data_IF_284274950445
#
_entry.id   IF_284274950445
#
_cell.length_a   1.000
_cell.length_b   1.000
_cell.length_c   1.000
_cell.angle_alpha   90.00
_cell.angle_beta   90.00
_cell.angle_gamma   90.00
#
_symmetry.space_group_name_H-M   'P 1'
#
loop_
_entity.id
_entity.type
_entity.pdbx_description
1 polymer ?
#
# COMPACT_ATOMS: atom_id res chain seq x y z
N UNK A 1 -60.73 -17.87 -1.86
CA UNK A 1 -61.40 -18.50 -3.47
C UNK A 1 -60.22 -17.74 -4.42
N UNK A 2 -59.58 -18.81 -5.21
CA UNK A 2 -59.84 -19.92 -5.62
C UNK A 2 -57.98 -20.91 -5.56
N UNK A 3 -57.99 -21.95 -4.91
CA UNK A 3 -57.12 -23.32 -4.58
C UNK A 3 -56.67 -23.84 -6.32
N UNK A 4 -55.19 -23.67 -6.76
CA UNK A 4 -55.45 -25.28 -7.64
C UNK A 4 -53.67 -25.53 -7.12
N UNK A 5 -53.70 -26.95 -6.33
CA UNK A 5 -52.84 -27.77 -6.30
C UNK A 5 -52.59 -28.92 -7.56
N UNK A 6 -51.38 -29.32 -7.48
CA UNK A 6 -51.24 -30.96 -8.36
C UNK A 6 -49.91 -30.94 -9.20
N UNK A 7 -49.50 -32.38 -9.01
CA UNK A 7 -48.98 -33.06 -7.75
C UNK A 7 -47.58 -33.32 -8.22
N UNK A 8 -46.95 -34.03 -7.45
CA UNK A 8 -45.56 -35.54 -7.29
C UNK A 8 -46.07 -36.11 -8.55
N UNK A 9 -45.35 -36.65 -9.13
CA UNK A 9 -44.78 -38.01 -9.67
C UNK A 9 -43.51 -38.78 -9.34
N UNK A 10 -43.62 -39.81 -8.62
CA UNK A 10 -42.35 -40.69 -8.37
C UNK A 10 -42.82 -41.47 -9.89
N UNK A 11 -41.23 -42.08 -9.62
CA UNK A 11 -40.85 -43.29 -10.25
C UNK A 11 -39.32 -43.42 -9.97
N UNK A 12 -39.18 -44.66 -8.85
CA UNK A 12 -38.23 -45.56 -8.97
C UNK A 12 -37.95 -46.24 -9.95
N UNK A 13 -36.88 -46.61 -10.32
CA UNK A 13 -36.08 -47.85 -10.94
C UNK A 13 -34.85 -48.27 -10.62
N UNK A 14 -35.03 -49.24 -10.11
CA UNK A 14 -33.16 -50.01 -9.36
C UNK A 14 -32.35 -50.42 -10.93
N UNK A 15 -31.65 -50.22 -10.95
CA UNK A 15 -30.58 -51.54 -11.77
C UNK A 15 -29.24 -51.72 -11.06
N UNK A 16 -29.58 -52.35 -10.50
CA UNK A 16 -28.11 -53.06 -9.29
C UNK A 16 -26.76 -53.60 -10.51
N UNK A 17 -26.05 -53.77 -10.95
CA UNK A 17 -24.98 -54.04 -12.25
C UNK A 17 -23.66 -54.30 -10.76
N UNK A 18 -23.27 -55.18 -10.55
CA UNK A 18 -21.93 -55.64 -9.80
C UNK A 18 -20.84 -55.93 -11.17
N UNK A 19 -19.58 -55.36 -10.74
CA UNK A 19 -18.65 -55.63 -11.06
C UNK A 19 -17.33 -56.02 -10.10
N UNK A 20 -16.50 -57.03 -10.45
CA UNK A 20 -15.74 -57.30 -9.60
C UNK A 20 -14.42 -56.65 -9.27
N UNK A 21 -13.95 -56.31 -7.83
CA UNK A 21 -12.34 -56.05 -7.78
C UNK A 21 -11.20 -56.29 -8.08
N UNK A 22 -10.98 -55.09 -8.89
CA UNK A 22 -9.44 -55.02 -9.50
C UNK A 22 -8.25 -54.32 -8.54
N UNK A 23 -7.52 -55.26 -8.05
CA UNK A 23 -6.20 -55.26 -7.41
C UNK A 23 -5.38 -53.81 -7.70
N UNK A 24 -5.75 -53.14 -6.84
CA UNK A 24 -4.55 -51.91 -6.73
C UNK A 24 -2.98 -52.20 -6.01
N UNK A 25 -2.21 -51.84 -7.11
CA UNK A 25 -1.07 -51.71 -6.76
C UNK A 25 -1.02 -50.28 -6.55
N UNK A 26 0.53 -49.80 -5.35
CA UNK A 26 0.20 -48.63 -5.04
C UNK A 26 1.48 -47.76 -5.32
N UNK A 27 1.50 -47.39 -6.79
CA UNK A 27 2.66 -46.20 -7.20
C UNK A 27 1.45 -45.34 -7.83
N UNK A 28 2.11 -43.93 -7.69
CA UNK A 28 1.77 -42.82 -8.37
C UNK A 28 0.74 -41.64 -7.83
N UNK A 29 0.82 -41.50 -6.93
CA UNK A 29 -0.40 -40.37 -6.48
C UNK A 29 -0.16 -38.96 -5.65
N UNK A 30 1.36 -39.24 -5.48
CA UNK A 30 2.01 -37.87 -4.55
C UNK A 30 2.32 -36.57 -5.68
N UNK A 31 2.51 -36.70 -6.87
CA UNK A 31 3.38 -35.62 -7.70
C UNK A 31 2.51 -34.85 -8.60
N UNK A 32 1.13 -35.57 -8.76
CA UNK A 32 0.23 -34.44 -9.36
C UNK A 32 -0.44 -33.63 -8.19
N UNK A 33 -0.57 -33.66 -6.98
CA UNK A 33 -0.89 -32.25 -6.14
C UNK A 33 -0.05 -31.87 -5.68
N UNK A 34 1.29 -32.46 -6.10
CA UNK A 34 1.81 -31.03 -5.89
C UNK A 34 2.40 -30.09 -7.15
N UNK A 35 1.75 -30.01 -7.83
CA UNK A 35 2.16 -29.15 -9.32
C UNK A 35 0.47 -28.54 -9.29
N UNK A 36 -0.83 -28.83 -9.37
CA UNK A 36 -1.88 -28.02 -9.45
C UNK A 36 -1.75 -26.99 -7.95
N UNK A 37 -1.74 -27.44 -6.99
CA UNK A 37 -1.64 -26.57 -6.02
C UNK A 37 -0.71 -25.18 -6.02
N UNK A 38 0.30 -25.19 -6.96
CA UNK A 38 1.21 -24.39 -7.34
C UNK A 38 1.11 -23.36 -8.12
N UNK A 39 -0.41 -23.42 -8.76
CA UNK A 39 -1.41 -22.34 -9.70
C UNK A 39 -2.30 -21.72 -9.31
N UNK A 40 -3.07 -21.90 -7.62
CA UNK A 40 -3.77 -20.98 -7.25
C UNK A 40 -3.47 -19.66 -6.41
N UNK A 41 -3.83 -18.70 -7.35
CA UNK A 41 -3.34 -17.35 -6.74
C UNK A 41 -3.79 -17.65 -5.24
N UNK A 42 -3.60 -15.97 -4.41
CA UNK A 42 -3.76 -16.19 -2.49
C UNK A 42 -5.50 -15.76 -2.75
N UNK A 43 -6.25 -15.33 -3.46
CA UNK A 43 -7.75 -15.34 -3.13
C UNK A 43 -8.67 -16.06 -3.44
N UNK A 44 -8.24 -16.66 -4.42
CA UNK A 44 -8.53 -18.35 -4.97
C UNK A 44 -8.57 -18.97 -4.03
N UNK A 45 -7.27 -19.71 -3.25
CA UNK A 45 -6.57 -20.14 -2.06
C UNK A 45 -8.03 -19.89 -1.03
N UNK A 46 -7.67 -18.58 -0.62
CA UNK A 46 -8.73 -17.95 0.85
C UNK A 46 -10.02 -18.29 0.45
N UNK A 47 -10.57 -18.43 -0.65
CA UNK A 47 -11.69 -18.32 -1.26
C UNK A 47 -12.47 -19.98 -0.74
N UNK A 48 -11.40 -21.13 -1.24
CA UNK A 48 -11.41 -22.22 -0.76
C UNK A 48 -11.01 -22.47 0.31
N UNK A 49 -11.01 -21.89 1.26
CA UNK A 49 -10.68 -22.13 2.96
C UNK A 49 -9.21 -22.52 3.28
N UNK A 50 -8.29 -22.36 1.63
CA UNK A 50 -7.14 -22.91 2.31
C UNK A 50 -6.12 -21.62 2.52
N UNK A 51 -5.29 -21.79 3.59
CA UNK A 51 -4.00 -21.38 4.26
C UNK A 51 -2.44 -21.47 3.75
N UNK A 52 -2.10 -20.43 2.75
CA UNK A 52 -1.17 -20.22 2.41
C UNK A 52 -0.19 -20.37 3.00
N UNK A 53 1.09 -21.00 2.61
CA UNK A 53 2.55 -19.76 3.53
C UNK A 53 2.98 -18.57 3.55
N UNK A 54 2.43 -17.73 2.73
CA UNK A 54 2.14 -16.32 2.79
C UNK A 54 1.05 -15.74 3.74
N UNK A 55 0.02 -16.50 4.08
CA UNK A 55 -0.42 -15.80 4.92
C UNK A 55 -0.80 -16.42 6.49
N UNK A 56 0.51 -17.18 6.22
CA UNK A 56 1.00 -17.67 7.53
C UNK A 56 2.17 -17.17 7.72
N UNK A 57 2.82 -16.74 7.21
CA UNK A 57 3.90 -15.60 7.50
C UNK A 57 3.29 -13.95 7.70
N UNK A 58 2.05 -13.69 7.20
CA UNK A 58 2.08 -12.63 7.66
C UNK A 58 1.22 -12.71 8.64
N UNK A 59 0.60 -13.28 9.41
CA UNK A 59 -0.27 -14.41 10.13
C UNK A 59 0.79 -14.20 11.31
N UNK A 60 1.71 -14.42 11.31
CA UNK A 60 3.39 -14.43 12.60
C UNK A 60 3.41 -13.09 12.39
N UNK A 61 3.41 -12.07 11.28
CA UNK A 61 4.65 -10.75 11.64
C UNK A 61 2.95 -9.85 12.63
N UNK A 62 1.76 -10.04 11.87
CA UNK A 62 0.90 -9.50 12.62
C UNK A 62 0.10 -9.78 13.88
N UNK A 63 0.91 -10.94 14.24
CA UNK A 63 0.10 -11.29 15.69
C UNK A 63 -1.29 -12.05 15.62
N UNK A 64 -1.77 -12.62 14.83
CA UNK A 64 -2.49 -12.90 14.15
C UNK A 64 -2.80 -14.47 13.61
N UNK A 65 -4.32 -15.00 13.68
CA UNK A 65 -4.29 -16.29 13.57
C UNK A 65 -4.54 -16.39 12.00
N UNK A 66 -3.85 -17.46 11.73
CA UNK A 66 -4.25 -17.61 9.81
C UNK A 66 -5.23 -17.80 9.07
N UNK A 67 -6.25 -18.28 10.18
CA UNK A 67 -7.62 -18.49 9.38
C UNK A 67 -8.51 -16.63 9.58
N UNK A 68 -7.87 -16.23 10.50
CA UNK A 68 -8.65 -14.76 10.43
C UNK A 68 -7.83 -14.04 9.11
N UNK A 69 -6.56 -14.24 8.63
CA UNK A 69 -6.30 -13.78 7.17
C UNK A 69 -6.63 -13.94 6.53
N UNK A 70 -6.92 -15.89 6.42
CA UNK A 70 -7.64 -16.08 4.84
C UNK A 70 -8.66 -15.63 4.88
N UNK A 71 -9.74 -15.32 5.62
CA UNK A 71 -11.36 -14.80 6.07
C UNK A 71 -10.81 -13.46 5.24
N UNK A 72 -10.03 -12.73 5.76
CA UNK A 72 -9.89 -11.31 5.23
C UNK A 72 -10.02 -11.08 3.86
N UNK A 73 -8.78 -12.22 3.45
CA UNK A 73 -8.33 -12.21 1.88
C UNK A 73 -9.71 -12.72 1.11
N UNK A 74 -9.93 -13.50 1.46
CA UNK A 74 -11.21 -14.01 0.84
C UNK A 74 -12.28 -13.14 0.77
N UNK A 75 -12.24 -12.59 1.38
CA UNK A 75 -13.39 -11.41 1.82
C UNK A 75 -12.63 -10.25 0.92
N UNK A 76 -11.73 -10.01 -0.01
CA UNK A 76 -11.16 -8.94 -0.02
C UNK A 76 -11.08 -7.43 0.33
N UNK A 77 -10.52 -7.63 1.72
CA UNK A 77 -10.50 -7.00 3.14
C UNK A 77 -9.04 -7.06 3.16
N UNK A 78 -8.16 -7.77 3.47
CA UNK A 78 -6.54 -7.89 3.12
C UNK A 78 -6.41 -8.39 2.05
N UNK A 79 -5.16 -7.87 1.44
CA UNK A 79 -4.19 -7.78 0.10
C UNK A 79 -2.94 -8.67 0.65
N UNK A 80 -2.11 -9.69 0.46
CA UNK A 80 -1.34 -10.13 0.68
C UNK A 80 -0.10 -9.79 -1.03
N UNK A 81 0.61 -8.47 -0.76
CA UNK A 81 1.39 -8.19 -1.73
C UNK A 81 2.81 -9.13 -1.70
N UNK A 82 2.62 -10.51 -2.83
CA UNK A 82 4.01 -10.96 -3.33
C UNK A 82 3.78 -11.60 -4.61
N UNK A 83 4.37 -10.94 -5.59
CA UNK A 83 4.18 -11.88 -7.03
C UNK A 83 4.82 -13.18 -6.88
N UNK A 84 4.38 -14.14 -7.68
CA UNK A 84 5.22 -15.36 -7.90
C UNK A 84 6.13 -15.82 -8.58
N UNK A 85 6.66 -14.19 -9.45
CA UNK A 85 8.24 -14.64 -10.15
C UNK A 85 9.19 -14.07 -9.11
N UNK A 86 8.18 -13.50 -7.95
CA UNK A 86 9.62 -12.10 -6.99
C UNK A 86 10.07 -13.94 -6.11
N UNK A 87 11.24 -14.47 -5.72
CA UNK A 87 11.82 -14.93 -5.23
C UNK A 87 12.08 -14.03 -3.78
N UNK A 88 12.64 -13.12 -3.93
CA UNK A 88 13.34 -12.70 -2.32
C UNK A 88 12.20 -11.68 -1.55
N UNK A 89 11.13 -11.44 -2.12
CA UNK A 89 9.85 -10.37 -1.17
C UNK A 89 9.77 -11.42 -0.52
N UNK A 90 9.37 -11.01 1.10
CA UNK A 90 8.86 -11.43 2.28
C UNK A 90 7.33 -10.84 1.84
N UNK A 91 6.19 -11.63 1.83
CA UNK A 91 4.86 -11.48 2.00
C UNK A 91 4.37 -10.45 3.50
N UNK A 92 3.44 -9.59 2.45
CA UNK A 92 3.12 -8.76 3.13
C UNK A 92 1.31 -8.28 3.62
N UNK A 93 1.17 -8.48 4.57
CA UNK A 93 -0.73 -8.09 4.60
C UNK A 93 -0.77 -6.43 4.64
N UNK A 94 -1.70 -6.48 3.75
CA UNK A 94 -2.05 -5.02 3.79
C UNK A 94 -3.88 -4.44 3.78
N UNK A 95 -4.08 -4.18 5.22
CA UNK A 95 -5.59 -4.18 5.23
C UNK A 95 -6.40 -4.32 6.90
N UNK A 96 -7.56 -4.76 6.93
CA UNK A 96 -8.21 -4.50 8.07
C UNK A 96 -7.75 -5.65 9.15
N UNK A 97 -7.77 -4.68 9.88
CA UNK A 97 -7.00 -5.42 11.69
C UNK A 97 -5.57 -5.58 11.47
N UNK A 98 -5.03 -5.02 10.45
CA UNK A 98 -3.64 -5.07 10.24
C UNK A 98 -2.40 -3.81 10.52
N UNK A 99 -1.31 -4.01 10.93
CA UNK A 99 -0.51 -2.74 10.96
C UNK A 99 -0.83 -1.68 9.98
N UNK A 100 -0.86 -0.72 10.43
CA UNK A 100 -1.03 0.08 9.16
C UNK A 100 0.79 0.24 8.45
N UNK A 101 0.83 -0.16 6.90
CA UNK A 101 1.70 -0.10 6.21
C UNK A 101 2.36 1.55 5.93
N UNK A 102 3.17 1.34 5.66
CA UNK A 102 4.03 2.96 4.74
C UNK A 102 4.96 2.26 3.70
N UNK A 103 4.30 3.18 2.75
CA UNK A 103 5.04 3.53 1.19
C UNK A 103 6.18 4.35 0.95
N UNK A 104 7.32 3.97 0.49
CA UNK A 104 8.40 4.87 0.46
C UNK A 104 8.65 4.93 -1.49
N UNK A 105 8.30 5.94 -1.90
CA UNK A 105 8.57 6.65 -3.78
C UNK A 105 10.34 6.47 -3.84
N UNK A 106 10.75 6.36 -4.48
CA UNK A 106 12.03 6.11 -5.32
C UNK A 106 12.14 6.25 -6.96
N UNK A 107 12.98 6.91 -7.66
CA UNK A 107 12.79 6.67 -8.95
C UNK A 107 13.97 7.98 -9.41
N UNK A 108 14.36 7.54 -10.88
CA UNK A 108 14.67 8.43 -11.54
C UNK A 108 13.41 9.48 -11.93
N UNK A 109 14.27 10.79 -12.45
CA UNK A 109 13.98 11.66 -13.40
C UNK A 109 14.46 11.97 -14.86
N UNK A 110 14.73 12.89 -15.57
CA UNK A 110 15.52 13.56 -16.63
C UNK A 110 16.44 14.26 -16.21
N UNK A 111 16.13 15.05 -15.53
CA UNK A 111 17.17 16.07 -14.86
C UNK A 111 18.17 14.95 -13.44
N UNK A 112 17.81 14.34 -13.20
CA UNK A 112 18.79 13.35 -12.33
C UNK A 112 18.03 11.67 -12.55
N UNK A 113 19.21 11.03 -13.39
CA UNK A 113 19.30 9.48 -13.53
C UNK A 113 20.45 9.32 -13.07
N UNK A 114 20.25 8.43 -11.48
CA UNK A 114 21.78 7.74 -11.19
C UNK A 114 20.88 6.70 -10.76
N UNK A 115 21.13 5.17 -11.38
CA UNK A 115 20.47 3.98 -10.93
C UNK A 115 21.26 3.63 -9.29
N UNK A 116 22.65 3.93 -9.00
CA UNK A 116 23.13 3.66 -7.68
C UNK A 116 21.89 4.23 -6.23
N UNK A 117 22.32 5.70 -6.51
CA UNK A 117 20.89 6.76 -5.76
C UNK A 117 20.32 5.86 -5.39
N UNK A 118 19.23 5.44 -6.56
CA UNK A 118 17.71 5.27 -6.23
C UNK A 118 17.73 3.69 -5.68
N UNK A 119 18.81 2.90 -6.04
CA UNK A 119 19.27 1.65 -4.90
C UNK A 119 19.18 1.97 -3.23
N UNK A 120 19.89 2.46 -3.17
CA UNK A 120 20.22 3.50 -2.10
C UNK A 120 19.12 4.24 -1.89
N UNK A 121 18.62 4.60 -1.95
CA UNK A 121 17.03 5.17 -1.49
C UNK A 121 16.56 4.15 -0.87
N UNK A 122 16.10 2.99 -1.89
CA UNK A 122 15.67 1.69 -1.62
C UNK A 122 15.91 1.50 -0.24
N UNK A 123 16.85 1.24 -0.11
CA UNK A 123 17.79 0.66 1.10
C UNK A 123 17.69 1.35 2.40
N UNK A 124 18.07 2.54 2.11
CA UNK A 124 17.74 3.56 3.12
C UNK A 124 15.92 3.59 3.59
N UNK A 125 14.91 3.73 3.15
CA UNK A 125 13.60 3.48 2.94
C UNK A 125 12.95 1.97 4.14
N UNK A 126 14.02 1.25 3.37
CA UNK A 126 13.76 -0.32 3.96
C UNK A 126 14.22 0.12 5.74
N UNK A 127 15.44 0.59 5.83
CA UNK A 127 16.32 0.23 7.28
C UNK A 127 15.76 1.00 7.67
N UNK A 128 14.33 2.23 7.68
CA UNK A 128 13.88 2.97 8.47
C UNK A 128 12.76 2.54 8.49
N UNK A 129 12.28 1.53 8.00
CA UNK A 129 11.22 0.80 8.46
C UNK A 129 10.12 1.12 7.02
N UNK A 130 10.29 1.65 6.18
CA UNK A 130 8.96 1.08 5.00
C UNK A 130 8.76 0.11 4.95
N UNK A 131 7.72 -0.44 4.45
CA UNK A 131 6.86 -1.57 4.58
C UNK A 131 6.87 -1.98 3.11
N UNK A 132 7.16 -0.89 2.02
CA UNK A 132 7.12 -0.92 0.89
C UNK A 132 7.67 -0.50 0.09
N UNK A 133 8.22 -0.64 -1.17
CA UNK A 133 9.09 0.47 -1.75
C UNK A 133 8.62 0.66 -3.46
N UNK A 134 7.65 1.84 -3.37
CA UNK A 134 7.78 2.07 -5.29
C UNK A 134 8.46 2.44 -6.17
N UNK A 135 8.93 2.14 -7.33
CA UNK A 135 9.74 2.67 -8.61
C UNK A 135 8.38 3.44 -9.30
N UNK A 136 9.11 4.84 -9.34
CA UNK A 136 8.59 5.81 -9.97
C UNK A 136 9.29 6.60 -10.97
N UNK A 137 10.79 5.26 -11.18
CA UNK A 137 11.24 5.73 -12.45
C UNK A 137 10.76 6.37 -13.52
N UNK A 138 11.74 7.65 -14.36
CA UNK A 138 10.89 7.92 -15.42
C UNK A 138 12.31 8.22 -16.79
N UNK A 139 13.43 7.90 -16.12
CA UNK A 139 14.61 8.17 -16.75
C UNK A 139 15.57 7.14 -16.80
N UNK A 140 15.93 6.58 -17.89
CA UNK A 140 17.17 5.78 -17.67
C UNK A 140 16.81 4.63 -18.83
N UNK A 141 17.53 3.51 -18.26
CA UNK A 141 16.82 2.22 -18.59
C UNK A 141 16.23 1.52 -17.66
N UNK A 142 14.77 1.75 -17.80
CA UNK A 142 13.98 1.59 -16.28
C UNK A 142 13.56 -0.19 -16.46
N UNK A 143 13.72 -0.82 -17.06
CA UNK A 143 13.90 -2.16 -17.08
C UNK A 143 14.91 -2.71 -16.63
N UNK A 144 16.29 -2.07 -16.45
CA UNK A 144 17.30 -2.05 -15.58
C UNK A 144 17.04 -1.82 -14.23
N UNK A 145 16.61 -0.81 -13.89
CA UNK A 145 16.24 0.31 -12.71
C UNK A 145 15.59 -0.53 -11.71
N UNK A 146 14.26 -1.24 -12.66
CA UNK A 146 13.22 -1.61 -11.65
C UNK A 146 14.00 -3.21 -11.18
N UNK A 147 14.41 -3.45 -12.53
CA UNK A 147 15.48 -5.27 -11.95
C UNK A 147 16.02 -5.17 -10.75
N UNK A 148 16.91 -4.16 -10.53
CA UNK A 148 18.10 -3.53 -9.97
C UNK A 148 17.60 -3.60 -8.42
N UNK A 149 16.30 -2.80 -8.31
CA UNK A 149 16.04 -2.21 -7.17
C UNK A 149 15.02 -3.44 -6.59
N UNK A 150 13.90 -4.46 -7.18
CA UNK A 150 13.71 -5.52 -6.90
C UNK A 150 14.68 -6.68 -6.37
N UNK A 151 16.00 -6.61 -6.60
CA UNK A 151 16.99 -7.50 -5.99
C UNK A 151 17.54 -6.86 -4.87
N UNK A 152 17.87 -5.98 -4.66
CA UNK A 152 18.42 -4.44 -3.82
C UNK A 152 17.76 -4.86 -2.28
N UNK A 153 16.15 -4.84 -2.57
CA UNK A 153 15.13 -5.08 -1.45
C UNK A 153 14.74 -6.35 -1.17
N UNK A 154 13.98 -6.54 -0.10
CA UNK A 154 13.08 -8.02 0.34
C UNK A 154 11.66 -7.52 0.78
N UNK A 155 11.42 -6.14 0.94
CA UNK A 155 9.99 -5.59 0.50
C UNK A 155 9.11 -5.51 -0.63
N UNK A 156 8.01 -5.83 -0.75
CA UNK A 156 7.04 -5.64 -1.88
C UNK A 156 7.43 -4.57 -2.35
N UNK A 157 7.37 -4.05 -4.07
CA UNK A 157 7.68 -3.18 -4.81
C UNK A 157 6.38 -3.38 -5.53
N UNK A 158 6.34 -1.99 -5.96
CA UNK A 158 5.08 -1.31 -6.68
C UNK A 158 5.92 -0.55 -7.48
N UNK A 159 5.06 -0.91 -8.65
CA UNK A 159 5.16 0.65 -9.78
C UNK A 159 4.28 1.16 -10.51
N UNK A 160 4.08 1.87 -11.60
CA UNK A 160 3.14 2.41 -12.18
C UNK A 160 3.53 2.35 -13.89
N UNK A 161 3.20 1.33 -14.28
CA UNK A 161 3.33 0.34 -15.56
C UNK A 161 3.53 1.80 -16.61
N UNK A 162 2.23 2.56 -16.76
CA UNK A 162 1.83 3.94 -17.66
C UNK A 162 2.92 4.46 -18.12
N UNK A 163 3.57 4.93 -16.54
CA UNK A 163 4.69 5.68 -16.95
C UNK A 163 5.60 5.09 -17.62
N UNK A 164 6.34 3.81 -17.76
CA UNK A 164 7.03 3.65 -18.80
C UNK A 164 6.69 3.17 -20.67
N UNK A 165 5.17 2.74 -20.56
CA UNK A 165 4.75 3.13 -21.89
C UNK A 165 5.29 4.59 -22.26
N UNK A 166 4.22 5.47 -21.93
CA UNK A 166 4.49 6.97 -21.62
C UNK A 166 5.84 7.31 -22.32
N UNK A 167 6.94 6.84 -21.63
CA UNK A 167 8.22 7.31 -21.93
C UNK A 167 8.55 6.51 -23.12
N UNK A 168 8.86 5.08 -23.42
CA UNK A 168 8.92 4.50 -24.61
C UNK A 168 8.61 5.02 -26.00
N UNK A 169 7.28 4.87 -25.82
CA UNK A 169 6.19 5.73 -26.47
C UNK A 169 6.81 7.53 -27.29
N UNK A 170 7.01 8.23 -26.20
CA UNK A 170 7.62 9.34 -26.70
C UNK A 170 9.04 9.39 -27.06
N UNK A 171 9.95 7.98 -27.08
CA UNK A 171 11.11 8.12 -28.06
C UNK A 171 11.16 7.24 -29.00
N UNK A 172 9.69 6.47 -29.48
CA UNK A 172 9.85 6.24 -30.46
C UNK A 172 8.57 6.88 -31.71
N UNK A 173 7.87 7.69 -31.03
CA UNK A 173 6.39 8.09 -31.60
C UNK A 173 6.54 9.71 -31.09
N UNK A 174 7.44 10.52 -30.36
CA UNK A 174 6.94 11.63 -29.94
C UNK A 174 6.28 12.27 -29.29
N UNK A 175 5.27 11.70 -29.07
CA UNK A 175 4.11 11.88 -27.94
C UNK A 175 3.55 10.76 -27.67
N UNK A 176 3.14 11.09 -26.04
CA UNK A 176 2.44 10.31 -24.84
C UNK A 176 0.80 9.51 -25.85
N UNK A 177 0.32 10.93 -26.33
CA UNK A 177 -1.00 10.45 -26.93
C UNK A 177 -0.48 9.29 -28.08
N UNK A 178 0.52 8.70 -28.65
CA UNK A 178 0.65 8.57 -29.44
C UNK A 178 0.78 6.46 -28.87
N UNK A 179 0.43 6.75 -27.37
CA UNK A 179 0.40 5.11 -26.50
C UNK A 179 -0.52 3.93 -27.63
N UNK A 180 -0.14 2.77 -27.93
CA UNK A 180 -0.89 1.82 -28.26
C UNK A 180 -1.47 1.04 -27.18
N UNK A 181 -2.67 0.60 -27.14
CA UNK A 181 -3.25 -0.26 -26.39
C UNK A 181 -2.72 -1.69 -25.52
N UNK A 182 -1.92 -2.02 -27.28
CA UNK A 182 -0.94 -3.23 -26.25
C UNK A 182 0.14 -2.71 -25.95
N UNK A 183 0.67 -1.70 -26.17
CA UNK A 183 2.30 -1.58 -25.53
C UNK A 183 1.51 -1.01 -23.89
N UNK A 184 0.90 -0.84 -23.90
CA UNK A 184 -0.01 -0.26 -22.29
C UNK A 184 0.16 -2.39 -21.22
N UNK A 185 -0.67 -2.76 -22.23
CA UNK A 185 -1.01 -3.96 -21.80
C UNK A 185 0.70 -5.25 -21.42
N UNK A 186 1.27 -4.99 -22.77
CA UNK A 186 2.51 -5.50 -22.89
C UNK A 186 3.37 -5.00 -21.64
N UNK A 187 3.40 -3.77 -21.45
CA UNK A 187 4.22 -3.05 -20.01
C UNK A 187 4.14 -3.32 -18.83
N UNK A 188 2.53 -3.82 -18.45
CA UNK A 188 2.04 -4.72 -17.32
C UNK A 188 2.59 -5.84 -17.30
N UNK A 189 2.55 -7.05 -18.31
CA UNK A 189 2.83 -8.15 -18.31
C UNK A 189 4.95 -8.58 -18.41
N UNK A 190 5.51 -7.44 -18.60
CA UNK A 190 6.93 -6.98 -18.36
C UNK A 190 7.23 -6.71 -16.88
N UNK A 191 6.33 -5.77 -16.53
CA UNK A 191 6.56 -5.48 -15.27
C UNK A 191 6.54 -7.33 -13.91
N UNK A 192 4.92 -7.50 -14.52
CA UNK A 192 4.67 -8.56 -14.06
C UNK A 192 5.66 -10.04 -14.16
N UNK A 193 6.29 -10.13 -15.46
CA UNK A 193 7.39 -11.17 -15.34
C UNK A 193 8.50 -10.99 -14.98
N UNK A 194 9.27 -9.40 -14.79
CA UNK A 194 10.33 -9.42 -13.64
C UNK A 194 9.49 -9.21 -12.07
N UNK A 195 8.79 -9.84 -11.53
CA UNK A 195 8.22 -9.84 -10.02
C UNK A 195 7.99 -8.91 -9.56
N UNK A 196 7.14 -7.89 -9.94
CA UNK A 196 6.64 -6.44 -9.45
C UNK A 196 5.49 -6.86 -8.33
N UNK A 197 5.28 -6.97 -7.22
CA UNK A 197 4.78 -7.37 -6.14
C UNK A 197 3.14 -6.51 -6.31
N UNK A 198 2.79 -5.35 -6.37
CA UNK A 198 1.49 -4.32 -6.89
C UNK A 198 1.99 -3.57 -7.60
N UNK A 199 0.55 -2.99 -8.69
CA UNK A 199 1.02 -2.40 -9.62
C UNK A 199 -0.30 -0.99 -9.57
N UNK A 200 -0.07 0.04 -9.92
CA UNK A 200 -1.14 1.19 -9.75
C UNK A 200 -0.82 1.11 -11.17
N UNK A 201 -2.77 1.46 -11.26
CA UNK A 201 -3.62 1.05 -12.93
C UNK A 201 -4.68 2.45 -12.36
N UNK A 202 -4.95 3.31 -13.46
CA UNK A 202 -5.49 4.34 -13.56
C UNK A 202 -6.69 4.21 -14.11
N UNK A 203 -7.39 2.85 -13.93
CA UNK A 203 -8.66 2.46 -14.41
C UNK A 203 -9.68 3.22 -14.16
N UNK A 204 -9.81 4.08 -13.16
CA UNK A 204 -11.03 4.85 -12.89
C UNK A 204 -11.33 5.93 -13.87
N UNK A 205 -10.32 6.51 -14.23
CA UNK A 205 -10.72 7.65 -15.26
C UNK A 205 -11.34 7.35 -16.72
N UNK A 206 -12.26 7.51 -16.50
CA UNK A 206 -13.21 6.97 -17.76
C UNK A 206 -13.05 8.32 -18.66
N UNK A 207 -13.74 8.24 -19.72
CA UNK A 207 -14.04 9.38 -21.25
C UNK A 207 -15.14 9.70 -20.58
N UNK A 208 -16.28 9.80 -19.99
CA UNK A 208 -17.35 10.84 -19.44
C UNK A 208 -16.83 11.38 -18.11
N UNK A 209 -15.76 11.18 -17.64
CA UNK A 209 -15.44 12.09 -16.42
C UNK A 209 -14.54 13.05 -16.60
N UNK A 210 -13.46 12.56 -17.81
CA UNK A 210 -12.37 13.76 -18.79
C UNK A 210 -13.06 14.77 -19.74
N UNK A 211 -14.58 13.77 -20.37
CA UNK A 211 -14.74 15.22 -21.19
C UNK A 211 -15.74 15.94 -20.13
N UNK A 212 -16.05 16.11 -19.16
CA UNK A 212 -16.84 16.45 -17.82
C UNK A 212 -15.68 18.21 -17.33
N UNK A 213 -14.90 17.32 -17.36
CA UNK A 213 -13.89 18.19 -16.47
C UNK A 213 -13.27 19.03 -17.67
N UNK A 214 -12.83 18.37 -19.33
CA UNK A 214 -12.64 19.52 -20.34
C UNK A 214 -13.79 20.54 -20.04
N UNK A 215 -14.51 20.71 -19.80
CA UNK A 215 -15.93 21.51 -19.72
C UNK A 215 -16.46 22.45 -18.68
N UNK A 216 -15.99 21.96 -17.57
CA UNK A 216 -15.83 22.01 -15.88
C UNK A 216 -14.51 22.07 -15.19
N UNK A 217 -13.52 22.79 -15.57
CA UNK A 217 -12.40 22.88 -15.07
C UNK A 217 -12.16 23.10 -13.84
N UNK A 218 -11.52 22.08 -13.20
CA UNK A 218 -11.11 22.21 -11.83
C UNK A 218 -9.76 23.00 -11.08
N UNK A 219 -9.70 23.62 -10.07
CA UNK A 219 -8.72 24.50 -10.32
C UNK A 219 -6.98 24.19 -10.14
N UNK A 220 -6.62 22.97 -9.52
CA UNK A 220 -5.39 22.03 -10.33
C UNK A 220 -5.62 21.35 -11.51
N UNK A 221 -7.07 21.32 -11.94
CA UNK A 221 -7.12 20.15 -13.04
C UNK A 221 -6.79 18.61 -12.57
N UNK A 222 -5.69 17.77 -13.16
CA UNK A 222 -5.91 16.74 -13.46
C UNK A 222 -4.11 16.75 -12.67
N UNK A 223 -3.94 16.57 -11.91
CA UNK A 223 -2.35 16.49 -11.18
C UNK A 223 -1.40 14.71 -11.02
N UNK A 224 -2.49 13.80 -11.19
CA UNK A 224 -1.81 12.53 -11.47
C UNK A 224 -1.07 12.11 -12.59
N UNK A 225 0.13 11.66 -12.67
CA UNK A 225 0.74 11.80 -13.83
C UNK A 225 0.30 11.01 -14.80
N UNK A 226 -0.37 9.45 -14.23
CA UNK A 226 -0.54 8.18 -14.81
C UNK A 226 -2.36 8.84 -15.44
N UNK A 227 -2.78 9.58 -14.41
CA UNK A 227 -4.33 10.57 -14.77
C UNK A 227 -4.26 11.29 -16.07
N UNK A 228 -3.31 12.31 -16.12
CA UNK A 228 -3.00 13.13 -16.71
C UNK A 228 -2.41 12.16 -18.02
N UNK A 229 -2.19 11.51 -18.46
CA UNK A 229 -1.65 10.68 -19.72
C UNK A 229 -2.79 9.97 -19.92
N UNK A 230 -3.61 9.09 -19.44
CA UNK A 230 -5.20 8.93 -19.95
C UNK A 230 -5.40 9.61 -20.45
N UNK A 231 -6.05 10.90 -19.81
CA UNK A 231 -6.55 11.66 -20.20
C UNK A 231 -6.47 12.18 -21.01
N UNK A 232 -5.05 12.72 -21.47
CA UNK A 232 -5.12 13.08 -22.51
C UNK A 232 -5.15 12.19 -24.11
N UNK A 233 -4.74 10.80 -23.77
CA UNK A 233 -5.14 9.77 -25.02
C UNK A 233 -6.33 9.78 -25.06
N UNK A 234 -7.34 9.56 -24.01
CA UNK A 234 -8.49 9.74 -23.89
C UNK A 234 -9.22 10.64 -24.79
N UNK A 235 -9.35 11.89 -24.64
CA UNK A 235 -9.22 13.50 -25.93
C UNK A 235 -9.22 13.61 -26.68
N UNK A 236 -7.56 12.88 -26.90
CA UNK A 236 -7.08 13.01 -28.72
C UNK A 236 -7.61 11.51 -29.46
N UNK A 237 -7.95 10.08 -28.87
CA UNK A 237 -8.26 9.20 -29.87
C UNK A 237 -10.05 9.41 -29.75
N UNK A 238 -10.29 10.08 -28.83
CA UNK A 238 -12.07 10.62 -28.05
C UNK A 238 -12.71 8.66 -28.27
N UNK A 239 -11.75 7.75 -27.32
CA UNK A 239 -12.39 6.67 -27.26
C UNK A 239 -12.38 6.82 -25.51
N UNK A 240 -12.39 5.64 -24.75
CA UNK A 240 -12.25 4.77 -23.86
C UNK A 240 -10.93 4.52 -23.40
N UNK A 241 -10.74 4.70 -22.20
CA UNK A 241 -9.91 4.29 -21.41
C UNK A 241 -9.07 2.85 -21.64
N UNK A 242 -8.27 2.35 -21.95
CA UNK A 242 -7.83 1.32 -22.57
C UNK A 242 -8.13 -0.18 -20.89
N UNK A 243 -7.30 0.99 -20.16
CA UNK A 243 -7.67 -0.27 -19.00
C UNK A 243 -8.85 -0.50 -18.38
N UNK A 244 -9.95 0.70 -18.47
CA UNK A 244 -11.20 0.39 -18.48
C UNK A 244 -11.77 -0.33 -19.03
N UNK A 245 -11.58 0.00 -20.52
CA UNK A 245 -12.37 -0.73 -21.34
C UNK A 245 -12.19 -2.35 -21.84
N UNK A 246 -10.79 -2.77 -21.55
CA UNK A 246 -9.95 -4.15 -20.98
C UNK A 246 -9.89 -4.46 -19.84
N UNK A 247 -10.44 -4.03 -19.18
CA UNK A 247 -10.43 -4.67 -17.87
C UNK A 247 -9.92 -6.15 -17.35
N UNK A 248 -11.09 -6.84 -17.84
CA UNK A 248 -10.94 -8.06 -17.77
C UNK A 248 -9.68 -9.16 -18.06
N UNK A 249 -9.00 -8.16 -19.17
CA UNK A 249 -7.82 -8.63 -19.67
C UNK A 249 -6.62 -8.34 -18.86
N UNK A 250 -7.22 -6.94 -17.67
CA UNK A 250 -5.63 -6.82 -17.25
C UNK A 250 -6.21 -7.70 -15.70
N UNK A 251 -7.43 -7.94 -15.36
CA UNK A 251 -7.62 -9.62 -14.54
C UNK A 251 -6.93 -10.84 -14.82
N UNK A 252 -6.82 -10.66 -16.02
CA UNK A 252 -6.31 -12.60 -16.46
C UNK A 252 -4.67 -12.18 -16.51
N UNK A 253 -4.12 -11.11 -16.74
CA UNK A 253 -2.58 -10.85 -16.12
C UNK A 253 -2.41 -10.45 -14.82
N UNK A 254 -3.16 -9.91 -14.18
CA UNK A 254 -2.87 -9.62 -12.35
C UNK A 254 -3.20 -11.39 -11.75
N UNK A 255 -4.26 -11.59 -12.06
CA UNK A 255 -4.49 -13.63 -11.45
C UNK A 255 -3.46 -14.18 -12.22
N UNK A 256 -2.23 -14.29 -13.01
CA UNK A 256 -1.91 -15.23 -13.64
C UNK A 256 -0.37 -15.20 -12.63
N UNK A 257 -0.41 -14.18 -12.60
CA UNK A 257 1.28 -13.24 -11.56
C UNK A 257 1.09 -13.30 -10.12
N UNK A 258 -0.38 -13.46 -9.31
CA UNK A 258 -0.44 -13.07 -8.49
C UNK A 258 -0.38 -12.04 -7.73
N UNK A 259 -0.19 -10.19 -8.43
CA UNK A 259 0.57 -9.62 -7.99
C UNK A 259 -0.89 -8.69 -7.68
N UNK A 260 -0.68 -7.96 -6.91
CA UNK A 260 -1.76 -7.13 -6.62
C UNK A 260 -1.80 -5.86 -7.63
N UNK A 261 -3.58 -5.34 -7.96
CA UNK A 261 -3.89 -4.52 -8.66
C UNK A 261 -4.18 -3.34 -7.42
N UNK A 262 -3.35 -2.02 -7.44
CA UNK A 262 -3.06 -0.77 -6.90
C UNK A 262 -4.35 0.35 -8.13
N UNK A 263 -6.06 0.48 -7.59
CA UNK A 263 -7.10 0.75 -8.37
C UNK A 263 -6.13 2.36 -8.11
N UNK A 264 -5.55 3.25 -9.43
CA UNK A 264 -4.73 4.26 -8.75
C UNK A 264 -5.82 5.89 -9.13
N UNK A 265 -5.82 6.33 -8.08
CA UNK A 265 -6.50 7.53 -7.97
C UNK A 265 -6.19 9.08 -9.01
N UNK A 266 -6.70 8.46 -10.34
CA UNK A 266 -5.50 9.61 -11.50
C UNK A 266 -6.94 10.58 -11.67
N UNK A 267 -7.52 10.92 -10.80
CA UNK A 267 -8.38 12.29 -10.66
C UNK A 267 -8.49 12.76 -9.18
N UNK A 268 -7.62 12.22 -8.67
CA UNK A 268 -7.12 13.28 -6.88
C UNK A 268 -6.95 14.54 -6.91
N UNK A 269 -7.32 15.40 -5.76
CA UNK A 269 -7.40 16.21 -5.78
C UNK A 269 -5.99 16.97 -5.82
N UNK A 270 -5.23 17.93 -6.57
CA UNK A 270 -4.34 18.81 -6.66
C UNK A 270 -4.17 19.62 -5.24
N UNK A 271 -5.16 20.28 -5.02
CA UNK A 271 -5.06 20.75 -3.70
C UNK A 271 -6.17 20.57 -2.39
N UNK A 272 -6.17 21.08 -1.72
CA UNK A 272 -7.44 21.42 -0.14
C UNK A 272 -8.83 21.85 -1.31
N UNK A 273 -8.76 22.52 -2.10
CA UNK A 273 -9.91 23.52 -2.79
C UNK A 273 -10.54 22.45 -4.17
N UNK A 274 -9.93 21.44 -4.34
CA UNK A 274 -10.66 20.82 -5.20
C UNK A 274 -10.85 19.20 -4.60
N UNK A 275 -10.27 19.09 -2.96
CA UNK A 275 -11.07 17.88 -2.34
C UNK A 275 -12.39 17.49 -2.59
N UNK A 276 -12.86 16.30 -2.37
CA UNK A 276 -14.36 15.76 -2.45
C UNK A 276 -15.02 16.38 -3.52
N UNK A 277 -14.39 17.13 -4.58
CA UNK A 277 -15.14 17.34 -5.74
C UNK A 277 -15.63 16.22 -6.77
N UNK A 278 -16.42 16.38 -7.61
CA UNK A 278 -17.66 15.59 -8.33
C UNK A 278 -16.26 14.75 -9.60
N UNK A 279 -15.43 15.06 -9.55
CA UNK A 279 -14.29 14.07 -9.90
C UNK A 279 -13.96 12.79 -9.45
N UNK A 280 -13.50 13.10 -8.40
CA UNK A 280 -12.83 12.32 -7.25
C UNK A 280 -14.12 11.97 -7.13
N UNK A 281 -15.05 11.43 -6.73
CA UNK A 281 -15.98 11.21 -6.03
C UNK A 281 -16.80 10.29 -7.06
N UNK A 282 -16.87 10.84 -8.46
CA UNK A 282 -17.27 9.52 -9.55
C UNK A 282 -16.18 8.97 -10.26
N UNK A 283 -15.04 8.50 -9.66
CA UNK A 283 -13.99 7.74 -9.71
C UNK A 283 -13.66 7.15 -9.30
N UNK A 284 -14.11 7.34 -7.86
CA UNK A 284 -13.77 6.43 -6.55
C UNK A 284 -15.42 5.07 -6.74
N UNK A 285 -16.52 6.12 -7.54
CA UNK A 285 -17.54 5.46 -8.08
C UNK A 285 -17.45 4.01 -8.73
N UNK A 286 -16.65 4.25 -9.85
CA UNK A 286 -16.11 3.37 -10.71
C UNK A 286 -15.06 2.36 -10.55
N UNK A 287 -13.85 2.81 -9.15
CA UNK A 287 -13.19 1.98 -8.52
C UNK A 287 -14.15 1.34 -7.80
N UNK A 288 -15.21 1.34 -7.42
CA UNK A 288 -16.19 0.55 -6.53
C UNK A 288 -16.56 -0.32 -7.31
N UNK A 289 -16.90 -0.37 -8.57
CA UNK A 289 -17.12 -1.31 -9.39
C UNK A 289 -16.29 -2.15 -9.86
N UNK A 290 -14.93 -1.34 -10.52
CA UNK A 290 -13.82 -2.80 -10.72
C UNK A 290 -13.31 -3.12 -9.57
N UNK A 291 -13.49 -2.97 -8.50
CA UNK A 291 -13.37 -4.03 -7.02
C UNK A 291 -13.99 -4.83 -6.79
N UNK A 292 -15.20 -4.81 -7.07
CA UNK A 292 -15.66 -5.97 -6.90
C UNK A 292 -15.64 -7.08 -8.04
N UNK A 293 -15.92 -6.60 -9.53
CA UNK A 293 -15.26 -7.66 -10.90
C UNK A 293 -13.84 -7.82 -10.31
N UNK A 294 -12.75 -7.23 -9.90
CA UNK A 294 -11.49 -7.79 -9.39
C UNK A 294 -12.01 -9.28 -8.44
N UNK A 295 -12.57 -8.93 -6.75
CA UNK A 295 -12.80 -10.25 -6.39
C UNK A 295 -13.31 -11.15 -7.41
N UNK A 296 -14.42 -11.12 -7.92
CA UNK A 296 -15.31 -11.98 -8.85
C UNK A 296 -14.08 -13.34 -9.63
N UNK A 297 -13.16 -12.10 -10.41
CA UNK A 297 -12.13 -12.72 -10.90
C UNK A 297 -11.09 -13.37 -9.61
N UNK A 298 -11.34 -13.52 -8.71
CA UNK A 298 -10.29 -14.14 -8.01
C UNK A 298 -8.82 -13.08 -7.67
N UNK A 299 -8.81 -11.67 -8.19
CA UNK A 299 -7.90 -10.65 -8.47
C UNK A 299 -8.02 -9.79 -6.70
N UNK A 300 -7.04 -9.74 -6.51
CA UNK A 300 -6.50 -8.64 -5.08
C UNK A 300 -6.34 -7.67 -5.25
N UNK A 301 -7.09 -6.63 -5.18
CA UNK A 301 -7.25 -5.12 -5.15
C UNK A 301 -6.89 -4.43 -4.15
N UNK A 302 -6.10 -3.36 -4.24
CA UNK A 302 -6.15 -1.90 -3.32
C UNK A 302 -6.49 -0.57 -4.02
N UNK A 303 -7.32 0.17 -3.05
CA UNK A 303 -8.02 1.34 -3.68
C UNK A 303 -6.88 2.46 -3.06
N UNK A 304 -6.42 3.33 -3.86
CA UNK A 304 -5.97 4.15 -4.00
C UNK A 304 -6.71 5.67 -3.37
N UNK A 305 -6.15 6.60 -2.70
CA UNK A 305 -7.33 7.50 -2.43
C UNK A 305 -6.20 9.28 -2.02
N UNK A 306 -7.54 10.11 -2.19
CA UNK A 306 -6.92 11.64 -2.04
C UNK A 306 -5.51 12.15 -1.87
N UNK A 307 -4.65 12.87 -1.93
CA UNK A 307 -3.35 13.02 -2.07
C UNK A 307 -4.08 14.30 -1.11
N UNK A 308 -4.67 15.72 -1.52
CA UNK A 308 -5.01 16.97 -0.62
C UNK A 308 -6.31 16.95 -0.48
N UNK A 309 -6.66 16.88 1.27
CA UNK A 309 -7.67 17.06 1.92
C UNK A 309 -7.65 17.88 3.23
N UNK A 310 -8.38 18.70 2.88
CA UNK A 310 -8.39 19.61 4.26
C UNK A 310 -9.18 18.30 5.54
N UNK A 311 -8.30 18.68 6.87
CA UNK A 311 -8.53 17.75 7.85
C UNK A 311 -10.15 17.99 8.17
N UNK A 312 -11.31 18.36 8.20
CA UNK A 312 -12.64 18.24 8.38
C UNK A 312 -13.28 17.53 7.45
N UNK A 313 -12.66 16.97 6.17
CA UNK A 313 -13.00 16.06 5.17
C UNK A 313 -12.44 14.79 4.61
N UNK A 314 -11.40 14.45 5.81
CA UNK A 314 -10.60 13.43 5.62
C UNK A 314 -11.64 12.07 6.10
N UNK A 315 -11.92 12.43 7.50
CA UNK A 315 -12.54 11.13 8.03
C UNK A 315 -13.86 10.68 6.90
N UNK A 316 -14.57 11.40 6.10
CA UNK A 316 -15.83 11.39 5.32
C UNK A 316 -15.06 11.00 3.72
N UNK A 317 -13.99 11.09 3.58
CA UNK A 317 -13.33 10.30 2.67
C UNK A 317 -13.04 9.27 2.82
N UNK A 318 -12.66 8.67 3.63
CA UNK A 318 -11.80 7.41 3.74
C UNK A 318 -13.39 6.56 4.59
N UNK A 319 -14.17 6.34 4.91
CA UNK A 319 -15.21 6.32 5.16
C UNK A 319 -16.00 5.93 4.00
N UNK A 320 -16.26 6.75 3.14
CA UNK A 320 -16.77 7.24 2.01
C UNK A 320 -16.10 5.50 1.26
N UNK A 321 -15.36 5.75 0.88
CA UNK A 321 -13.92 4.78 0.71
C UNK A 321 -14.17 3.56 0.33
N UNK A 322 -14.00 3.07 2.29
CA UNK A 322 -14.73 2.00 2.77
C UNK A 322 -16.44 0.76 2.58
N UNK A 323 -16.73 2.44 2.44
CA UNK A 323 -18.29 1.44 2.29
C UNK A 323 -18.42 1.52 0.99
N UNK A 324 -17.67 2.00 -0.32
CA UNK A 324 -18.37 2.01 -1.79
C UNK A 324 -17.23 1.04 -1.84
N UNK A 325 -16.10 0.72 -1.67
CA UNK A 325 -15.12 -0.52 -2.19
C UNK A 325 -15.50 -1.60 -1.04
N UNK A 326 -16.20 -1.76 -0.09
CA UNK A 326 -16.73 -3.03 0.69
C UNK A 326 -15.48 -3.52 1.50
N UNK A 327 -15.00 -2.26 2.11
CA UNK A 327 -13.56 -2.55 2.87
C UNK A 327 -12.57 -2.75 2.44
N UNK A 328 -12.60 -2.42 1.06
CA UNK A 328 -10.95 -2.82 0.27
C UNK A 328 -9.72 -2.51 1.46
N UNK A 329 -8.65 -2.51 1.24
CA UNK A 329 -7.32 -2.13 1.75
C UNK A 329 -6.91 -0.56 0.83
N UNK A 330 -7.03 0.44 1.74
CA UNK A 330 -6.90 2.06 0.96
C UNK A 330 -5.97 2.60 1.47
N UNK A 331 -5.38 3.15 0.48
CA UNK A 331 -4.01 3.55 0.05
C UNK A 331 -3.68 4.98 0.03
N UNK A 332 -3.49 6.34 0.59
CA UNK A 332 -3.24 7.58 0.55
C UNK A 332 -1.93 8.28 0.82
N UNK A 333 -1.94 9.07 -0.18
CA UNK A 333 -0.84 10.17 -0.47
C UNK A 333 -0.91 11.53 0.69
N UNK A 334 -0.80 10.74 2.18
CA UNK A 334 -0.31 11.50 3.17
C UNK A 334 -1.70 11.33 3.78
N UNK A 335 -2.62 12.51 3.57
CA UNK A 335 -2.74 13.54 2.78
C UNK A 335 -2.29 14.63 3.16
N UNK A 336 -2.23 15.89 2.50
CA UNK A 336 -1.27 16.60 2.36
C UNK A 336 -2.95 18.24 3.19
N UNK A 337 -2.84 18.30 4.32
CA UNK A 337 -4.23 18.93 4.61
C UNK A 337 -3.67 21.05 4.92
N UNK A 338 -2.54 20.95 4.29
CA UNK A 338 -2.59 22.36 3.68
C UNK A 338 -1.36 22.87 2.76
N UNK A 339 -1.72 23.79 1.78
CA UNK A 339 -0.62 24.12 0.85
C UNK A 339 0.40 25.03 1.39
N UNK A 340 0.39 25.80 2.01
CA UNK A 340 1.55 26.34 2.74
C UNK A 340 2.95 26.25 3.43
N UNK A 341 3.03 24.97 3.04
CA UNK A 341 4.36 24.63 4.07
C UNK A 341 5.43 23.41 3.08
N UNK A 342 5.26 24.50 1.67
CA UNK A 342 6.69 23.71 1.22
C UNK A 342 7.78 23.35 2.09
N UNK A 343 8.50 22.02 1.72
CA UNK A 343 9.65 21.73 2.10
C UNK A 343 9.29 21.10 3.77
N UNK A 344 8.24 21.05 4.64
CA UNK A 344 7.35 20.48 5.68
C UNK A 344 6.77 19.41 4.64
N UNK A 345 6.03 19.16 3.95
CA UNK A 345 5.00 18.15 3.27
C UNK A 345 5.22 16.99 4.37
N UNK A 346 5.99 16.31 4.93
CA UNK A 346 6.16 14.54 5.35
C UNK A 346 5.93 15.42 6.90
N UNK A 347 5.69 16.45 7.41
CA UNK A 347 4.90 16.85 8.62
C UNK A 347 3.74 17.14 8.52
N UNK A 348 3.24 17.70 7.19
CA UNK A 348 2.13 17.40 6.58
C UNK A 348 1.04 17.06 6.09
N UNK A 349 1.74 15.66 5.37
CA UNK A 349 1.17 14.07 5.44
C UNK A 349 1.27 13.74 6.49
N UNK A 350 1.89 13.27 7.44
CA UNK A 350 1.94 12.73 8.67
C UNK A 350 0.34 12.88 9.95
N UNK A 351 0.08 14.25 9.31
CA UNK A 351 -1.16 15.37 10.22
C UNK A 351 -2.19 14.47 9.19
N UNK A 352 -2.09 14.42 8.20
CA UNK A 352 -3.39 13.59 7.60
C UNK A 352 -3.58 12.37 7.65
N UNK A 353 -2.19 11.43 7.54
CA UNK A 353 -2.15 9.96 7.54
C UNK A 353 -2.38 9.72 9.11
N UNK A 354 -2.03 10.41 9.60
CA UNK A 354 -2.70 9.79 11.33
C UNK A 354 -4.39 10.13 11.20
N UNK A 355 -5.00 11.08 10.77
CA UNK A 355 -6.10 11.23 10.75
C UNK A 355 -7.25 9.73 9.93
N UNK A 356 -6.35 9.65 8.45
CA UNK A 356 -6.92 9.03 7.93
C UNK A 356 -6.86 7.52 8.21
N UNK A 357 -5.65 7.18 8.86
CA UNK A 357 -5.36 6.05 9.66
C UNK A 357 -6.32 5.56 10.73
N UNK A 358 -6.83 6.98 11.29
CA UNK A 358 -7.99 6.57 12.88
C UNK A 358 -9.29 6.26 11.96
N UNK A 359 -9.29 7.03 10.83
CA UNK A 359 -10.83 6.35 10.00
C UNK A 359 -10.94 5.61 9.10
N UNK A 360 -9.54 4.80 9.07
CA UNK A 360 -9.80 3.27 8.27
C UNK A 360 -8.56 3.19 7.28
N UNK A 361 -7.66 4.05 6.70
CA UNK A 361 -6.68 3.60 5.77
C UNK A 361 -5.82 2.91 6.50
N UNK A 362 -5.26 1.81 5.12
CA UNK A 362 -4.41 0.72 6.05
C UNK A 362 -3.12 1.25 5.33
N UNK A 363 -2.75 2.13 4.48
CA UNK A 363 -1.58 2.22 3.82
C UNK A 363 -1.06 3.63 3.39
N UNK A 364 -0.15 4.28 3.95
CA UNK A 364 0.22 5.72 3.80
C UNK A 364 1.77 5.74 2.87
N UNK A 365 1.06 6.88 2.06
CA UNK A 365 2.44 6.80 0.84
C UNK A 365 2.92 7.91 1.75
N UNK A 366 4.41 7.83 1.96
CA UNK A 366 5.36 8.98 2.59
C UNK A 366 5.16 10.02 1.66
N UNK A 367 5.61 11.29 2.69
CA UNK A 367 5.77 12.25 2.03
C UNK A 367 7.40 12.64 2.22
N UNK A 368 7.87 13.54 1.49
CA UNK A 368 9.46 13.94 1.54
C UNK A 368 9.65 15.35 2.05
N UNK A 369 10.52 15.50 2.64
CA UNK A 369 10.69 17.35 2.58
C UNK A 369 10.99 18.27 1.49
N UNK A 370 11.52 17.39 -0.12
CA UNK A 370 11.40 18.18 -0.99
C UNK A 370 10.33 17.75 -1.87
N UNK A 371 9.11 17.16 -1.70
CA UNK A 371 7.41 17.16 -2.28
C UNK A 371 7.59 18.32 -2.54
N UNK A 372 6.41 17.92 -3.78
CA UNK A 372 6.75 19.44 -4.32
C UNK A 372 7.24 20.93 -5.03
N UNK A 373 8.89 20.31 -4.71
CA UNK A 373 10.57 21.05 -4.75
C UNK A 373 11.06 20.13 -5.80
N UNK A 374 11.33 19.27 -5.25
CA UNK A 374 12.50 18.50 -6.09
C UNK A 374 12.54 17.35 -5.70
N UNK A 375 13.65 16.26 -6.74
CA UNK A 375 13.45 15.15 -6.16
C UNK A 375 14.84 14.76 -4.64
N UNK A 376 13.75 13.59 -3.86
CA UNK A 376 14.80 14.09 -3.02
C UNK A 376 15.90 13.76 -2.16
N UNK A 377 16.72 13.88 -1.42
CA UNK A 377 18.28 13.03 -1.38
C UNK A 377 18.21 11.65 -0.32
N UNK A 378 18.89 11.37 -0.01
CA UNK A 378 19.58 10.10 1.33
C UNK A 378 18.27 10.04 2.28
N UNK A 379 18.51 11.68 2.50
CA UNK A 379 18.33 11.95 3.98
C UNK A 379 16.72 12.68 4.26
N UNK A 380 16.02 12.73 2.92
CA UNK A 380 15.25 13.15 2.97
C UNK A 380 13.83 11.94 3.00
N UNK A 381 14.55 10.84 1.95
CA UNK A 381 13.54 9.25 2.28
C UNK A 381 13.66 9.24 3.68
N UNK A 382 15.08 9.61 4.38
CA UNK A 382 14.76 8.79 5.74
C UNK A 382 13.80 9.59 6.62
N UNK A 383 14.07 10.72 6.52
CA UNK A 383 12.71 11.89 7.23
C UNK A 383 11.61 11.79 6.94
N UNK A 384 11.17 11.37 5.44
CA UNK A 384 10.28 11.29 5.35
C UNK A 384 9.29 9.79 5.60
N UNK A 385 10.22 8.66 6.02
CA UNK A 385 9.78 7.10 5.95
C UNK A 385 9.51 7.46 7.40
N UNK A 386 10.69 7.97 8.17
CA UNK A 386 10.40 8.17 9.92
C UNK A 386 9.29 8.46 10.52
N UNK A 387 8.95 10.05 9.98
CA UNK A 387 7.58 10.73 9.73
C UNK A 387 6.31 9.93 9.61
N UNK A 388 6.29 9.52 8.89
CA UNK A 388 5.03 8.50 8.29
C UNK A 388 5.15 7.50 9.10
N UNK A 389 6.07 6.88 9.35
CA UNK A 389 6.09 5.58 10.49
C UNK A 389 5.70 5.99 11.92
N UNK A 390 5.95 7.46 12.50
CA UNK A 390 5.26 7.78 13.56
C UNK A 390 4.19 8.02 13.24
N UNK A 391 3.44 8.63 12.45
CA UNK A 391 1.86 8.90 11.78
C UNK A 391 1.34 7.15 12.11
N UNK A 392 1.85 6.37 11.59
CA UNK A 392 1.42 4.61 11.36
C UNK A 392 1.27 4.01 12.65
N UNK A 393 2.26 4.17 13.66
CA UNK A 393 2.57 3.89 15.11
C UNK A 393 0.98 4.83 15.83
N UNK A 394 1.31 5.57 16.05
CA UNK A 394 0.53 6.46 16.55
C UNK A 394 -1.30 6.47 16.60
N UNK A 395 -1.77 5.80 15.04
CA UNK A 395 -2.89 5.07 14.73
C UNK A 395 -2.88 3.71 15.04
N UNK A 396 -1.83 2.87 14.94
CA UNK A 396 -1.64 1.48 15.57
C UNK A 396 -1.97 1.34 17.17
N UNK A 397 -1.24 2.09 17.55
CA UNK A 397 -1.62 2.07 19.43
C UNK A 397 -3.54 2.22 19.53
N UNK A 398 -3.66 3.04 18.99
CA UNK A 398 -5.61 2.83 18.81
C UNK A 398 -5.64 1.49 18.40
N UNK A 399 -5.97 1.35 17.43
CA UNK A 399 -6.02 0.14 16.34
C UNK A 399 -6.03 -1.17 17.08
N UNK A 400 -4.81 -1.29 17.83
CA UNK A 400 -4.66 -2.53 17.69
C UNK A 400 -4.13 -2.78 19.59
N UNK A 401 -4.32 -1.85 20.40
CA UNK A 401 -3.84 -1.27 21.80
C UNK A 401 -2.52 -1.96 22.39
N UNK A 402 -2.94 -3.26 23.07
CA UNK A 402 -1.52 -3.02 24.21
C UNK A 402 -0.35 -4.24 22.88
N UNK A 403 -0.69 -4.82 21.44
CA UNK A 403 0.31 -5.15 20.72
C UNK A 403 0.66 -3.88 20.33
N UNK A 404 0.50 -3.03 19.65
CA UNK A 404 1.22 -1.76 19.18
C UNK A 404 1.89 -0.89 19.84
N UNK A 405 1.37 -0.53 21.40
CA UNK A 405 2.03 0.01 23.06
C UNK A 405 2.63 -0.35 23.33
N UNK A 406 3.34 -1.80 23.05
CA UNK A 406 3.87 -2.51 23.94
C UNK A 406 5.91 -1.65 24.13
N UNK A 407 6.26 -1.58 22.52
CA UNK A 407 7.58 -0.24 22.67
C UNK A 407 7.33 1.15 23.74
N UNK A 408 5.97 1.72 23.47
CA UNK A 408 5.85 2.92 24.09
C UNK A 408 5.92 3.01 25.59
N UNK A 409 5.70 1.60 26.12
CA UNK A 409 5.55 0.72 27.80
C UNK A 409 6.90 0.74 27.87
N UNK A 410 7.97 0.15 27.27
CA UNK A 410 9.16 -0.09 27.51
C UNK A 410 9.63 1.22 27.58
N UNK A 411 9.65 2.52 26.29
CA UNK A 411 10.09 3.43 26.46
C UNK A 411 9.69 4.37 27.61
N UNK A 412 8.50 4.48 27.99
CA UNK A 412 8.14 4.67 29.29
C UNK A 412 8.90 4.26 30.33
N UNK A 413 9.01 3.04 30.65
CA UNK A 413 10.06 2.42 31.80
C UNK A 413 11.15 2.95 31.56
N UNK A 414 11.82 3.10 30.50
CA UNK A 414 13.24 3.39 30.23
C UNK A 414 13.66 5.01 30.67
N UNK A 415 12.39 5.69 30.57
CA UNK A 415 12.77 7.53 30.99
C UNK A 415 12.07 7.25 32.23
N UNK A 416 10.97 6.36 33.24
CA UNK A 416 11.41 6.43 34.05
C UNK A 416 12.32 6.50 35.30
N UNK A 417 13.37 5.23 34.60
CA UNK A 417 14.15 5.39 35.06
C UNK A 417 15.58 5.92 34.53
N UNK A 418 15.19 6.70 33.80
CA UNK A 418 16.29 7.64 33.61
C UNK A 418 18.02 6.80 32.61
N UNK A 419 17.36 5.61 32.50
CA UNK A 419 18.09 4.48 31.49
C UNK A 419 18.31 5.06 30.03
N UNK A 420 18.69 6.15 29.79
CA UNK A 420 19.15 6.69 28.39
C UNK A 420 19.68 5.51 26.70
N UNK A 421 20.33 4.35 27.52
CA UNK A 421 20.46 3.50 26.89
C UNK A 421 19.65 2.63 26.19
N UNK A 422 18.66 2.56 27.25
CA UNK A 422 17.40 2.03 26.65
C UNK A 422 16.44 2.89 26.04
N UNK A 423 16.51 4.05 26.33
CA UNK A 423 15.72 5.13 25.38
C UNK A 423 16.15 5.11 24.29
N UNK A 424 16.85 5.21 23.85
CA UNK A 424 18.22 4.58 22.68
C UNK A 424 17.44 4.02 21.65
N UNK A 425 17.56 2.78 22.23
CA UNK A 425 17.36 1.33 21.57
C UNK A 425 15.94 1.35 21.38
N UNK A 426 15.09 2.01 21.79
CA UNK A 426 13.58 2.11 21.77
C UNK A 426 12.91 3.17 21.07
N UNK A 427 14.45 4.16 20.50
CA UNK A 427 13.85 5.16 19.70
C UNK A 427 13.46 4.85 18.43
N UNK A 428 12.51 5.00 17.38
CA UNK A 428 12.02 4.91 15.97
C UNK A 428 13.70 5.38 15.25
N UNK A 429 14.36 6.90 15.61
CA UNK A 429 15.86 6.86 15.13
C UNK A 429 16.34 6.83 16.11
N UNK A 430 17.38 5.76 16.60
CA UNK A 430 18.50 5.75 17.83
C UNK A 430 19.39 6.49 17.12
N UNK A 431 19.74 6.93 16.26
CA UNK A 431 21.01 7.75 15.05
C UNK A 431 20.54 9.31 15.67
N UNK A 432 19.77 9.64 15.42
CA UNK A 432 19.06 11.41 15.38
C UNK A 432 19.22 11.91 17.00
N UNK A 433 18.58 10.43 17.92
CA UNK A 433 18.04 10.62 19.39
C UNK A 433 19.81 10.91 20.15
N UNK A 434 20.40 9.58 19.31
CA UNK A 434 22.23 10.18 20.26
C UNK A 434 23.17 11.28 19.72
N UNK A 435 22.49 11.76 18.41
CA UNK A 435 23.10 13.05 18.19
C UNK A 435 22.68 13.97 18.60
N UNK A 436 21.29 13.98 19.29
CA UNK A 436 20.97 15.00 19.29
C UNK A 436 21.13 15.85 21.34
N UNK A 437 21.16 13.69 21.68
CA UNK A 437 21.90 13.97 23.22
C UNK A 437 23.21 14.43 23.18
N UNK A 438 24.00 14.01 22.38
CA UNK A 438 25.12 14.30 22.03
C UNK A 438 25.97 15.86 22.30
N UNK A 439 24.67 16.29 21.17
CA UNK A 439 25.02 18.28 21.29
C UNK A 439 25.95 18.54 22.36
N UNK A 440 25.88 18.38 23.56
CA UNK A 440 26.20 19.23 24.67
C UNK A 440 26.62 18.35 26.02
N UNK A 441 27.68 18.62 26.35
CA UNK A 441 29.10 17.72 27.02
C UNK A 441 27.62 17.85 28.64
N UNK A 442 27.19 16.56 28.98
CA UNK A 442 26.59 16.68 30.36
C UNK A 442 26.94 16.97 31.18
N UNK A 443 26.45 17.62 32.28
CA UNK A 443 27.46 17.27 33.73
C UNK A 443 27.15 16.49 34.67
N UNK A 444 26.06 15.72 34.47
CA UNK A 444 25.39 14.34 34.84
C UNK A 444 25.19 13.44 33.95
N UNK A 445 25.58 12.00 33.74
CA UNK A 445 25.04 11.49 32.79
C UNK A 445 23.33 11.44 32.94
N UNK A 446 23.09 10.73 34.09
CA UNK A 446 21.45 10.72 34.53
C UNK A 446 20.83 11.58 33.95
N UNK A 447 20.65 12.80 33.94
CA UNK A 447 20.15 14.04 33.25
C UNK A 447 19.90 13.83 31.86
N UNK A 448 19.17 14.87 31.26
CA UNK A 448 19.23 15.48 30.46
C UNK A 448 19.73 17.36 30.32
N UNK A 449 20.38 18.04 29.58
CA UNK A 449 21.05 19.35 29.35
C UNK A 449 19.79 20.18 29.73
N UNK A 450 18.04 19.97 29.42
CA UNK A 450 17.10 20.80 29.66
C UNK A 450 16.96 20.80 31.30
N UNK A 451 17.16 19.89 31.84
CA UNK A 451 16.53 20.07 33.32
C UNK A 451 17.68 19.89 34.39
N UNK A 452 18.65 18.98 33.87
CA UNK A 452 19.85 19.04 34.51
C UNK A 452 19.82 18.50 35.88
N UNK A 453 19.76 19.69 37.19
CA UNK A 453 19.56 19.26 38.35
C UNK A 453 18.15 19.40 38.90
N UNK A 454 17.33 19.82 37.99
CA UNK A 454 16.06 20.33 38.11
C UNK A 454 15.09 19.10 37.40
N UNK A 455 15.57 18.02 37.26
CA UNK A 455 14.82 16.96 36.50
C UNK A 455 14.07 16.41 37.87
N UNK A 456 12.71 16.72 37.40
CA UNK A 456 11.39 16.53 38.09
C UNK A 456 11.52 14.80 38.69
N UNK A 457 11.44 13.59 37.67
CA UNK A 457 11.72 12.29 37.27
C UNK A 457 12.87 12.14 38.39
N UNK A 458 13.92 12.52 38.63
CA UNK A 458 15.13 12.55 39.50
C UNK A 458 14.33 12.87 40.89
N UNK A 459 13.94 14.48 41.23
CA UNK A 459 13.84 14.92 42.61
C UNK A 459 12.74 14.27 43.16
N UNK A 460 11.83 13.93 42.35
CA UNK A 460 10.14 12.65 42.69
C UNK A 460 10.90 11.43 43.27
N UNK A 461 11.62 11.25 42.41
CA UNK A 461 12.08 9.60 42.96
C UNK A 461 13.34 9.65 43.98
N UNK A 462 14.15 10.74 44.20
CA UNK A 462 14.80 11.16 45.39
C UNK A 462 13.72 11.44 46.73
N UNK A 463 12.83 12.21 46.66
CA UNK A 463 12.36 12.25 47.36
C UNK A 463 11.61 11.47 48.33
N UNK A 464 11.22 10.29 47.27
CA UNK A 464 9.91 9.09 47.78
C UNK A 464 10.92 8.10 48.08
N UNK A 465 12.26 8.24 47.67
CA UNK A 465 13.11 7.11 48.73
C UNK A 465 13.45 7.41 50.29
N UNK A 466 13.44 8.84 50.21
CA UNK A 466 13.34 8.98 51.48
C UNK A 466 12.74 9.00 52.41
N UNK A 467 11.41 8.96 51.78
CA UNK A 467 10.05 8.56 52.52
C UNK A 467 10.08 6.90 52.75
N UNK A 468 11.08 5.99 52.50
CA UNK A 468 11.26 4.77 52.19
C UNK A 468 10.05 3.80 51.03
N UNK A 469 9.72 5.19 50.37
CA UNK A 469 8.76 4.42 49.32
C UNK A 469 9.44 3.82 47.97
N UNK A 470 9.30 2.76 47.03
CA UNK A 470 9.64 2.80 46.28
C UNK A 470 8.74 3.32 44.38
N UNK A 471 9.15 4.09 44.09
CA UNK A 471 8.14 3.96 42.49
C UNK A 471 8.28 2.70 41.90
#
# INVERSE_FOLDING_TARGET
>A
MINHVFPICQTEMLFKRTLPPRSCEPFGCCKFRKAELSMVNQMKAAKMGQITEEMKIVAKEEDESPKKICRRVAAGRVVITRNMERENAIPLGIGEGLRTKVNANVGTSADLCDLNLEVEKAKIAVNYGADTVMDLSTSGNLDEIRRTILKAVDVPIGTVPIYQTAIETIKDKEAIIHMDENDIFNTIEKHAKDGVDFMTVHCGVTQQIVKRIAKHPRLMGIVSRGGTFLAAWILHHNKENPLYANYDYLLEIAKKYDFALSLGDGLRPGCIFDATDWPQIQELLTIGELVERAREADVQAIVEGPGHVPLDQIESNIQLEKSICNGAPFYVLGPVVTEIAPGYDHIVGAIGGTLAGLAGADFLCYLTPAEHLGLPTLEDVKEGVIVTKIAAHAVDIVKLGAKASARDLAMAKARANLDWKKQIENALDSEKAKKIRGRIKLKSAETCSMCSQYCAIKILREALKAEGQCL
#
